data_IF_603513591009
#
_entry.id   IF_603513591009
#
_cell.length_a   1.000
_cell.length_b   1.000
_cell.length_c   1.000
_cell.angle_alpha   90.00
_cell.angle_beta   90.00
_cell.angle_gamma   90.00
#
_symmetry.space_group_name_H-M   'P 1'
#
loop_
_entity.id
_entity.type
_entity.pdbx_description
1 polymer ?
#
# COMPACT_ATOMS: atom_id res chain seq x y z
N UNK A 1 -28.39 -15.99 -29.89
CA UNK A 1 -28.50 -15.70 -28.59
C UNK A 1 -27.42 -16.40 -27.56
N UNK A 2 -26.13 -16.11 -27.74
CA UNK A 2 -24.87 -16.49 -27.06
C UNK A 2 -25.15 -15.83 -25.81
N UNK A 3 -25.39 -16.26 -24.45
CA UNK A 3 -25.03 -16.07 -23.50
C UNK A 3 -23.98 -15.78 -22.93
N UNK A 4 -22.82 -14.40 -23.24
CA UNK A 4 -22.27 -13.93 -22.55
C UNK A 4 -21.97 -14.84 -21.30
N UNK A 5 -21.32 -15.89 -21.02
CA UNK A 5 -20.83 -16.16 -19.91
C UNK A 5 -19.61 -15.25 -19.51
N UNK A 6 -20.61 -14.15 -18.48
CA UNK A 6 -19.30 -13.42 -18.31
C UNK A 6 -18.45 -14.05 -17.00
N UNK A 7 -17.21 -14.17 -17.53
CA UNK A 7 -16.15 -14.66 -17.20
C UNK A 7 -16.27 -14.40 -15.55
N UNK A 8 -15.98 -14.86 -14.57
CA UNK A 8 -15.22 -14.52 -13.13
C UNK A 8 -14.30 -13.06 -13.08
N UNK A 9 -14.40 -11.95 -13.07
CA UNK A 9 -13.13 -11.06 -12.86
C UNK A 9 -12.68 -10.94 -11.53
N UNK A 10 -11.31 -10.99 -11.67
CA UNK A 10 -10.95 -11.07 -10.18
C UNK A 10 -9.32 -10.09 -10.74
N UNK A 11 -9.01 -9.13 -9.35
CA UNK A 11 -7.89 -8.11 -9.26
C UNK A 11 -7.11 -8.82 -8.24
N UNK A 12 -5.76 -8.25 -8.34
CA UNK A 12 -5.17 -8.11 -7.41
C UNK A 12 -4.64 -7.33 -6.52
N UNK A 13 -4.65 -7.29 -5.49
CA UNK A 13 -4.38 -5.69 -4.23
C UNK A 13 -3.47 -6.51 -3.55
N UNK A 14 -2.48 -5.20 -3.37
CA UNK A 14 -0.89 -5.38 -2.85
C UNK A 14 -0.98 -4.57 -1.32
N UNK A 15 -0.68 -5.11 0.00
CA UNK A 15 -0.51 -4.51 0.83
C UNK A 15 0.61 -3.22 0.87
N UNK A 16 0.22 -2.25 1.82
CA UNK A 16 1.35 -1.49 2.23
C UNK A 16 1.73 -1.87 3.58
N UNK A 17 2.45 -0.71 4.11
CA UNK A 17 3.44 -0.72 5.54
C UNK A 17 1.83 -0.88 6.76
N UNK A 18 2.66 -1.77 7.46
CA UNK A 18 1.61 -2.43 8.09
C UNK A 18 1.23 -3.97 8.55
N UNK A 19 1.77 -4.34 7.40
CA UNK A 19 1.25 -5.47 6.96
C UNK A 19 2.32 -6.47 6.93
N UNK A 20 3.81 -6.09 7.07
CA UNK A 20 4.89 -6.92 7.68
C UNK A 20 4.84 -7.53 8.88
N UNK A 21 5.60 -8.43 8.68
CA UNK A 21 6.12 -9.18 10.08
C UNK A 21 7.77 -10.61 9.84
N UNK A 22 8.05 -10.35 11.20
CA UNK A 22 9.56 -10.84 11.09
C UNK A 22 9.02 -12.78 10.67
N UNK A 23 9.32 -13.33 9.72
CA UNK A 23 9.23 -14.73 9.12
C UNK A 23 8.19 -14.71 8.20
N UNK A 24 7.94 -13.89 7.80
CA UNK A 24 6.80 -13.42 6.56
C UNK A 24 7.10 -14.45 5.61
N UNK A 25 6.78 -14.88 4.85
CA UNK A 25 6.63 -15.85 3.15
C UNK A 25 7.65 -17.08 3.88
N UNK A 26 7.98 -17.34 5.07
CA UNK A 26 8.99 -19.04 5.37
C UNK A 26 8.42 -19.98 4.92
N UNK A 27 7.12 -20.70 4.96
CA UNK A 27 6.53 -21.77 4.46
C UNK A 27 6.46 -21.80 3.13
N UNK A 28 6.33 -20.38 2.35
CA UNK A 28 6.24 -20.34 0.99
C UNK A 28 7.43 -20.59 0.38
N UNK A 29 8.71 -19.68 1.07
CA UNK A 29 10.32 -20.21 0.71
C UNK A 29 10.97 -21.41 0.67
N UNK A 30 10.00 -22.07 1.68
CA UNK A 30 10.14 -23.51 2.20
C UNK A 30 10.36 -24.21 0.66
N UNK A 31 8.96 -24.02 -0.25
CA UNK A 31 8.19 -25.17 -1.37
C UNK A 31 8.32 -24.70 -2.77
N UNK A 32 8.95 -23.17 -2.30
CA UNK A 32 9.03 -22.26 -3.63
C UNK A 32 10.27 -21.57 -3.90
N UNK A 33 11.61 -22.35 -4.32
CA UNK A 33 12.62 -21.15 -4.35
C UNK A 33 12.58 -19.49 -5.00
N UNK A 34 11.77 -19.43 -6.00
CA UNK A 34 11.77 -18.07 -6.25
C UNK A 34 11.84 -17.27 -4.97
N UNK A 35 10.85 -17.41 -4.35
CA UNK A 35 10.69 -16.01 -3.36
C UNK A 35 12.25 -15.86 -2.87
N UNK A 36 12.94 -16.75 -2.61
CA UNK A 36 14.52 -16.53 -2.20
C UNK A 36 15.21 -15.88 -3.23
N UNK A 37 15.30 -16.19 -4.16
CA UNK A 37 15.57 -15.42 -5.38
C UNK A 37 15.59 -14.46 -5.69
N UNK A 38 13.93 -14.33 -5.70
CA UNK A 38 13.47 -12.48 -5.30
C UNK A 38 13.91 -11.26 -4.49
N UNK A 39 14.25 -12.41 -2.83
CA UNK A 39 14.93 -11.79 -2.08
C UNK A 39 16.01 -11.41 -2.57
N UNK A 40 16.83 -12.11 -3.19
CA UNK A 40 18.40 -12.22 -3.47
C UNK A 40 18.49 -11.11 -4.67
N UNK A 41 17.42 -10.73 -5.54
CA UNK A 41 17.86 -9.64 -5.96
C UNK A 41 17.65 -8.48 -5.68
N UNK A 42 16.61 -8.64 -4.61
CA UNK A 42 16.70 -6.93 -3.83
C UNK A 42 17.79 -6.79 -3.35
N UNK A 43 18.21 -7.54 -2.62
CA UNK A 43 19.45 -7.59 -1.59
C UNK A 43 20.49 -6.86 -2.58
N UNK A 44 20.82 -7.48 -3.79
CA UNK A 44 21.68 -7.29 -4.86
C UNK A 44 21.76 -5.73 -5.13
N UNK A 45 20.43 -5.39 -5.23
CA UNK A 45 20.11 -3.82 -5.67
C UNK A 45 20.51 -3.43 -4.13
N UNK A 46 19.99 -3.60 -2.80
CA UNK A 46 20.19 -2.82 -1.77
C UNK A 46 21.42 -2.66 -1.50
N UNK A 47 22.40 -3.78 -1.59
CA UNK A 47 23.84 -3.97 -0.78
C UNK A 47 23.59 -4.52 0.68
N UNK A 48 22.34 -4.99 1.05
CA UNK A 48 22.32 -6.12 2.56
C UNK A 48 21.28 -7.03 2.25
N UNK A 49 21.53 -7.90 3.01
CA UNK A 49 20.22 -9.20 2.83
C UNK A 49 19.38 -8.97 3.70
N UNK A 50 18.25 -8.47 3.08
CA UNK A 50 16.80 -8.14 3.15
C UNK A 50 15.94 -9.44 3.69
N UNK A 51 16.55 -10.58 3.01
CA UNK A 51 15.85 -11.94 3.12
C UNK A 51 16.15 -12.59 5.08
N UNK A 52 17.32 -12.55 5.05
CA UNK A 52 17.85 -12.03 6.59
C UNK A 52 17.04 -11.34 7.83
N UNK A 53 17.00 -9.93 6.90
CA UNK A 53 16.46 -8.70 7.68
C UNK A 53 15.16 -9.33 8.35
N UNK A 54 14.47 -9.60 7.42
CA UNK A 54 12.62 -10.71 6.96
C UNK A 54 12.38 -11.26 8.12
N UNK A 55 13.64 -12.58 7.87
CA UNK A 55 13.52 -13.81 8.37
C UNK A 55 14.12 -13.70 9.77
N UNK A 56 15.30 -12.95 10.09
CA UNK A 56 15.90 -13.11 11.54
C UNK A 56 16.28 -11.38 12.30
N UNK A 57 15.47 -10.44 11.41
CA UNK A 57 15.77 -8.93 12.28
C UNK A 57 14.70 -8.70 13.34
N UNK A 58 15.01 -7.35 13.97
CA UNK A 58 13.62 -7.43 15.04
C UNK A 58 12.80 -6.85 14.31
N UNK A 59 12.32 -6.75 15.33
CA UNK A 59 10.42 -6.05 14.66
C UNK A 59 11.02 -4.39 14.52
N UNK A 60 11.74 -3.82 15.52
CA UNK A 60 12.30 -2.48 15.02
C UNK A 60 13.27 -2.42 13.74
N UNK A 61 13.66 -3.41 13.61
CA UNK A 61 14.50 -2.90 11.87
C UNK A 61 13.74 -3.00 11.07
N UNK A 62 13.11 -3.96 11.11
CA UNK A 62 11.57 -3.93 9.82
C UNK A 62 10.64 -2.88 9.51
N UNK A 63 10.63 -2.69 10.89
CA UNK A 63 9.56 -1.67 11.00
C UNK A 63 10.37 -0.12 10.83
N UNK A 64 11.50 -0.16 10.39
CA UNK A 64 11.99 1.16 9.75
C UNK A 64 11.53 1.40 8.47
N UNK A 65 10.53 2.83 7.53
CA UNK A 65 10.36 2.80 6.78
C UNK A 65 11.05 1.96 5.56
N UNK A 66 12.25 2.79 5.73
CA UNK A 66 13.18 2.71 4.54
C UNK A 66 13.95 0.49 4.18
N UNK A 67 13.62 0.28 5.12
CA UNK A 67 13.69 -0.91 5.55
C UNK A 67 11.93 -1.83 5.32
N UNK A 68 10.69 -1.43 5.68
CA UNK A 68 9.49 -1.90 5.37
C UNK A 68 9.04 -2.14 3.89
N UNK A 69 9.75 -1.06 3.33
CA UNK A 69 9.09 -0.39 1.72
C UNK A 69 9.91 -1.73 1.11
N UNK A 70 10.54 -1.40 0.92
CA UNK A 70 11.63 -2.41 -0.29
C UNK A 70 11.36 -4.11 0.35
N UNK A 71 10.91 -4.58 1.63
CA UNK A 71 10.41 -5.94 2.28
C UNK A 71 9.19 -6.34 1.74
N UNK A 72 8.17 -5.48 1.87
CA UNK A 72 6.83 -5.52 1.30
C UNK A 72 7.12 -5.39 -0.27
N UNK A 73 7.65 -4.32 -0.93
CA UNK A 73 7.69 -4.97 -2.42
C UNK A 73 8.14 -5.97 -2.58
N UNK A 74 9.49 -6.78 -1.81
CA UNK A 74 9.93 -8.02 -2.58
C UNK A 74 8.87 -9.42 -2.24
N UNK A 75 8.44 -8.94 -0.99
CA UNK A 75 7.58 -10.45 -0.69
C UNK A 75 6.32 -9.73 -1.59
N UNK A 76 5.75 -9.47 -2.19
CA UNK A 76 4.23 -8.83 -3.11
C UNK A 76 4.67 -9.42 -4.36
N UNK A 77 6.03 -9.12 -5.27
CA UNK A 77 6.36 -9.50 -6.39
C UNK A 77 7.35 -10.84 -6.43
N UNK A 78 7.56 -11.27 -5.45
CA UNK A 78 8.04 -13.12 -4.81
C UNK A 78 6.37 -13.94 -5.19
N UNK A 79 5.36 -13.23 -4.02
CA UNK A 79 4.29 -13.99 -4.68
C UNK A 79 3.65 -14.39 -5.76
N UNK A 80 3.98 -12.68 -6.43
CA UNK A 80 3.36 -13.01 -8.02
C UNK A 80 3.82 -13.43 -8.82
N UNK A 81 5.38 -13.75 -8.93
CA UNK A 81 6.80 -14.49 -9.61
C UNK A 81 5.80 -16.26 -9.51
N UNK A 82 5.69 -16.28 -8.19
CA UNK A 82 5.14 -17.88 -8.10
C UNK A 82 4.38 -17.98 -8.69
N UNK A 83 2.80 -17.31 -8.28
CA UNK A 83 1.89 -17.18 -9.20
C UNK A 83 1.74 -17.44 -10.55
N UNK A 84 2.75 -16.94 -11.07
CA UNK A 84 2.84 -16.88 -12.79
C UNK A 84 3.76 -18.17 -12.93
N UNK A 85 4.99 -18.59 -11.94
CA UNK A 85 5.26 -19.78 -12.43
C UNK A 85 4.56 -21.30 -12.29
N UNK A 86 3.51 -20.87 -11.47
CA UNK A 86 2.47 -22.16 -11.52
C UNK A 86 1.54 -21.89 -12.43
N UNK A 87 1.19 -21.21 -13.01
CA UNK A 87 0.74 -20.71 -13.91
C UNK A 87 -0.97 -20.11 -14.04
N UNK A 88 -0.98 -19.56 -12.90
CA UNK A 88 -2.06 -18.82 -12.21
C UNK A 88 -2.69 -17.51 -12.85
N UNK A 89 -4.00 -17.65 -13.37
CA UNK A 89 -4.79 -16.87 -14.23
C UNK A 89 -4.29 -15.36 -13.94
N UNK A 90 -4.39 -14.92 -15.03
CA UNK A 90 -3.64 -13.09 -15.05
C UNK A 90 -5.26 -12.34 -14.02
N UNK A 91 -4.71 -11.30 -13.51
CA UNK A 91 -5.83 -10.26 -12.91
C UNK A 91 -6.35 -9.25 -14.26
N UNK A 92 -7.38 -8.71 -13.91
CA UNK A 92 -8.42 -7.93 -14.73
C UNK A 92 -7.48 -6.40 -14.40
N UNK A 93 -7.03 -6.45 -13.12
CA UNK A 93 -6.89 -5.22 -13.16
C UNK A 93 -5.77 -5.48 -11.45
N UNK A 94 -4.84 -4.17 -11.49
CA UNK A 94 -4.09 -4.30 -10.11
C UNK A 94 -4.55 -3.20 -9.26
N UNK A 95 -4.32 -2.94 -8.10
CA UNK A 95 -4.38 -1.89 -6.77
C UNK A 95 -3.25 -2.07 -5.64
N UNK A 96 -2.72 -1.12 -5.63
CA UNK A 96 -2.13 -1.26 -4.04
C UNK A 96 -1.87 -0.39 -3.12
N UNK A 97 -1.89 -0.30 -1.92
CA UNK A 97 -2.08 0.33 -1.00
C UNK A 97 -1.16 1.18 -0.42
N UNK A 98 -0.84 2.50 -0.84
CA UNK A 98 0.10 3.45 0.05
C UNK A 98 1.48 2.50 -1.04
N UNK A 99 2.59 1.84 -0.44
CA UNK A 99 3.68 1.16 -1.00
C UNK A 99 2.84 0.26 -1.90
N UNK A 100 2.11 -0.17 -1.60
CA UNK A 100 1.31 -1.42 -2.33
C UNK A 100 1.39 -1.24 -4.06
N UNK A 101 0.91 0.13 -4.22
CA UNK A 101 1.35 0.56 -5.75
C UNK A 101 2.45 0.98 -6.33
N UNK A 102 3.52 0.39 -5.92
CA UNK A 102 4.63 0.45 -6.73
C UNK A 102 4.90 -1.06 -6.89
N UNK A 103 4.52 -2.15 -5.97
CA UNK A 103 4.07 -3.73 -6.15
C UNK A 103 3.00 -3.75 -6.99
N UNK A 104 1.86 -3.19 -7.04
CA UNK A 104 1.59 -3.22 -8.76
C UNK A 104 1.76 -2.75 -10.04
N UNK A 105 2.77 -1.55 -9.75
CA UNK A 105 3.59 -0.98 -10.75
C UNK A 105 4.35 -1.86 -11.34
N UNK A 106 5.22 -2.52 -10.15
CA UNK A 106 6.38 -3.36 -10.73
C UNK A 106 5.77 -4.90 -11.57
N UNK A 107 4.76 -5.26 -11.02
CA UNK A 107 3.75 -6.72 -11.06
C UNK A 107 3.19 -6.29 -12.91
N UNK A 108 2.85 -5.20 -13.08
CA UNK A 108 2.52 -4.07 -14.54
C UNK A 108 3.43 -4.29 -15.23
N UNK A 109 4.66 -4.50 -15.08
CA UNK A 109 6.14 -4.50 -15.91
C UNK A 109 6.20 -2.87 -15.87
N UNK A 110 5.46 -1.99 -15.22
CA UNK A 110 5.99 -0.20 -15.67
C UNK A 110 7.54 0.26 -15.28
N UNK A 111 8.10 -0.72 -13.91
CA UNK A 111 8.77 -0.11 -13.23
C UNK A 111 9.85 -1.82 -12.94
N UNK A 112 11.15 -1.72 -13.21
CA UNK A 112 11.85 -3.10 -13.43
C UNK A 112 11.55 -2.95 -11.91
N UNK A 113 12.14 -4.53 -11.16
CA UNK A 113 12.55 -4.64 -9.77
C UNK A 113 13.13 -4.02 -9.19
N UNK A 114 14.17 -3.85 -9.85
CA UNK A 114 15.88 -3.98 -9.24
C UNK A 114 15.48 -2.00 -9.12
N UNK A 115 15.26 -1.59 -9.68
CA UNK A 115 15.03 -0.07 -10.04
C UNK A 115 14.13 0.59 -8.80
N UNK A 116 13.07 -0.50 -8.52
CA UNK A 116 11.77 -0.16 -7.81
C UNK A 116 12.25 -0.28 -6.33
N UNK A 117 12.96 -1.56 -6.18
CA UNK A 117 13.72 -1.46 -4.65
C UNK A 117 14.28 -0.29 -3.96
N UNK A 118 15.41 -0.10 -5.22
CA UNK A 118 15.83 1.22 -4.90
C UNK A 118 14.82 2.68 -4.50
N UNK A 119 14.14 2.60 -5.48
CA UNK A 119 13.45 3.67 -5.07
C UNK A 119 12.75 4.40 -4.32
N UNK A 120 11.96 2.63 -3.78
CA UNK A 120 11.28 2.53 -2.39
C UNK A 120 11.78 2.79 -1.20
N UNK A 121 13.16 2.27 -1.37
CA UNK A 121 14.17 2.40 0.04
C UNK A 121 14.11 4.23 -0.03
N UNK A 122 14.50 4.70 -1.39
CA UNK A 122 14.56 6.16 -0.91
C UNK A 122 13.29 7.03 -0.65
N UNK A 123 11.90 6.23 -1.34
CA UNK A 123 11.05 7.13 -0.90
C UNK A 123 10.63 7.07 0.86
N UNK A 124 11.13 5.79 1.52
CA UNK A 124 11.14 5.75 3.12
C UNK A 124 12.23 6.52 3.63
N UNK A 125 13.37 7.09 2.84
CA UNK A 125 14.47 7.53 3.47
C UNK A 125 13.75 9.53 3.39
N UNK A 126 13.17 9.70 2.71
CA UNK A 126 12.57 10.83 2.11
C UNK A 126 11.56 11.25 2.78
N UNK A 127 10.55 10.62 3.38
CA UNK A 127 9.44 10.58 4.13
C UNK A 127 10.21 10.82 5.55
N UNK A 128 11.24 10.10 6.14
CA UNK A 128 11.65 9.90 7.74
C UNK A 128 12.29 10.91 7.45
N UNK A 129 13.38 12.03 6.55
CA UNK A 129 14.02 12.94 6.90
C UNK A 129 13.04 13.95 6.78
N UNK A 130 11.76 14.23 5.77
CA UNK A 130 10.90 15.29 5.80
C UNK A 130 10.36 15.60 7.60
N UNK A 131 9.71 14.68 8.05
CA UNK A 131 9.60 15.12 9.55
C UNK A 131 10.36 14.30 10.43
N UNK A 132 11.05 15.30 11.39
CA UNK A 132 11.92 14.85 12.50
C UNK A 132 11.07 13.90 13.16
N UNK A 133 11.72 12.63 13.74
CA UNK A 133 11.40 11.45 14.54
C UNK A 133 10.58 11.96 15.95
N UNK A 134 9.29 11.62 16.24
CA UNK A 134 8.86 11.74 17.46
C UNK A 134 7.80 13.76 17.14
N UNK A 135 7.91 13.74 16.00
CA UNK A 135 7.48 14.98 15.72
C UNK A 135 5.71 15.17 15.01
N UNK A 136 5.75 13.59 14.29
CA UNK A 136 4.36 13.36 13.78
C UNK A 136 4.06 12.50 14.13
N UNK A 137 2.79 12.00 13.94
CA UNK A 137 1.78 10.93 14.38
C UNK A 137 0.89 10.44 13.31
N UNK A 138 0.18 9.41 13.61
CA UNK A 138 -1.36 8.55 12.63
C UNK A 138 -2.37 8.11 13.84
N UNK A 139 -3.16 8.45 13.86
CA UNK A 139 -4.27 7.48 14.39
C UNK A 139 -5.08 6.99 13.59
N UNK A 140 -5.58 5.87 14.21
CA UNK A 140 -7.15 5.26 13.19
C UNK A 140 -8.22 5.61 14.29
N UNK A 141 -9.33 5.86 12.96
CA UNK A 141 -10.82 6.43 13.77
C UNK A 141 -11.53 5.54 12.97
N UNK A 142 -11.97 5.05 14.03
CA UNK A 142 -12.82 4.21 14.03
C UNK A 142 -14.57 4.59 14.50
N UNK A 143 -15.36 4.32 13.37
CA UNK A 143 -16.73 4.39 13.52
C UNK A 143 -17.14 6.14 13.39
N UNK A 144 -17.05 6.73 12.89
CA UNK A 144 -17.20 8.16 12.35
C UNK A 144 -17.03 8.50 10.44
N UNK A 145 -18.22 9.21 10.35
CA UNK A 145 -18.19 9.63 8.86
C UNK A 145 -16.87 10.23 8.09
N UNK A 146 -16.59 10.54 7.00
CA UNK A 146 -15.37 11.07 6.60
C UNK A 146 -15.71 12.86 6.56
N UNK A 147 -16.80 13.23 6.67
CA UNK A 147 -17.01 14.42 6.68
C UNK A 147 -17.28 14.72 8.48
N UNK A 148 -16.96 14.01 9.27
CA UNK A 148 -16.74 14.55 10.57
C UNK A 148 -15.74 14.28 10.76
N UNK A 149 -14.79 13.76 10.64
CA UNK A 149 -13.61 13.48 10.61
C UNK A 149 -13.18 14.46 9.81
N UNK A 150 -13.04 15.08 8.54
CA UNK A 150 -12.30 16.08 7.92
C UNK A 150 -12.50 16.85 8.55
N UNK A 151 -13.89 17.75 9.38
CA UNK A 151 -13.88 18.80 10.34
C UNK A 151 -13.31 18.85 11.35
N UNK A 152 -13.24 17.73 12.23
CA UNK A 152 -12.52 17.49 13.01
C UNK A 152 -10.85 17.79 13.11
N UNK A 153 -10.43 17.61 12.52
CA UNK A 153 -9.26 17.78 11.21
C UNK A 153 -8.91 19.48 11.15
N UNK A 154 -10.05 19.90 10.41
CA UNK A 154 -10.08 20.95 10.24
C UNK A 154 -9.74 21.98 11.17
N UNK A 155 -10.60 21.65 12.30
CA UNK A 155 -10.96 22.77 13.89
C UNK A 155 -9.69 21.89 14.85
N UNK A 156 -9.25 21.12 14.60
CA UNK A 156 -8.29 20.71 15.74
C UNK A 156 -6.62 21.29 14.95
N UNK A 157 -6.48 21.16 13.72
CA UNK A 157 -5.13 21.74 13.29
C UNK A 157 -4.11 23.10 14.17
N UNK A 158 -4.70 24.37 14.12
CA UNK A 158 -4.42 25.22 15.13
C UNK A 158 -2.93 25.47 14.69
N UNK A 159 -3.07 25.79 13.39
CA UNK A 159 -1.89 26.37 12.78
C UNK A 159 -0.49 25.10 12.30
N UNK A 160 -1.28 24.09 12.87
CA UNK A 160 -0.72 22.53 11.99
C UNK A 160 -1.05 21.86 11.44
N UNK A 161 0.06 21.00 10.68
CA UNK A 161 -0.90 20.09 9.92
C UNK A 161 -1.56 18.66 10.72
N UNK A 162 -2.98 18.69 10.28
CA UNK A 162 -3.89 17.27 10.35
C UNK A 162 -4.83 17.01 9.53
N UNK A 163 -4.70 15.78 8.80
CA UNK A 163 -5.73 15.59 8.22
C UNK A 163 -6.00 13.95 7.92
N UNK A 164 -7.50 13.72 6.95
CA UNK A 164 -7.33 12.41 6.72
C UNK A 164 -6.59 11.83 5.75
N UNK A 165 -5.37 10.58 6.14
CA UNK A 165 -4.70 10.18 4.50
C UNK A 165 -5.13 9.21 4.45
N UNK A 166 -5.71 7.90 4.87
CA UNK A 166 -6.45 6.86 4.27
C UNK A 166 -7.75 6.81 4.88
N UNK A 167 -8.60 6.80 3.61
CA UNK A 167 -9.95 6.25 3.57
C UNK A 167 -9.81 4.80 3.25
N UNK A 168 -10.16 3.90 4.27
CA UNK A 168 -9.55 2.44 3.86
C UNK A 168 -11.29 1.36 4.32
N UNK A 169 -11.86 2.35 4.59
CA UNK A 169 -13.47 1.80 4.39
C UNK A 169 -14.39 2.59 5.21
N UNK A 170 -15.90 2.66 4.64
CA UNK A 170 -16.39 3.19 5.72
C UNK A 170 -16.60 3.31 6.72
N UNK A 171 -16.49 4.45 8.04
CA UNK A 171 -15.82 4.24 9.35
C UNK A 171 -14.33 3.52 10.09
N UNK A 172 -13.64 3.63 8.52
CA UNK A 172 -11.71 3.51 8.66
C UNK A 172 -11.56 4.36 8.32
N UNK A 173 -11.23 5.41 8.91
CA UNK A 173 -10.14 6.40 8.43
C UNK A 173 -9.22 6.59 9.32
N UNK A 174 -7.73 6.68 8.32
CA UNK A 174 -6.35 7.39 9.43
C UNK A 174 -6.54 8.82 9.31
N UNK A 175 -6.09 9.44 10.37
CA UNK A 175 -5.68 10.79 10.12
C UNK A 175 -4.06 10.74 10.51
N UNK A 176 -3.47 11.76 10.03
CA UNK A 176 -1.75 11.95 10.39
C UNK A 176 -1.70 13.63 9.95
N UNK A 177 -0.27 13.83 10.54
CA UNK A 177 0.13 15.35 10.85
C UNK A 177 1.45 16.01 11.86
N UNK A 178 0.99 17.01 12.57
CA UNK A 178 2.07 17.37 13.25
C UNK A 178 1.19 16.31 14.92
N UNK A 179 2.39 15.56 15.84
CA UNK A 179 2.11 15.03 16.91
C UNK A 179 0.52 15.88 17.26
N UNK A 180 1.06 17.19 18.34
CA UNK A 180 0.16 17.81 18.92
C UNK A 180 -1.54 18.10 17.96
N UNK A 181 -1.55 18.24 17.05
CA UNK A 181 -2.85 18.33 16.20
C UNK A 181 -3.62 16.89 15.99
N UNK A 182 -2.81 16.21 15.50
CA UNK A 182 -3.36 14.74 15.56
C UNK A 182 -4.14 13.80 17.00
N UNK A 183 -3.23 14.78 18.03
CA UNK A 183 -3.73 14.25 19.15
C UNK A 183 -4.98 14.77 19.60
N UNK A 184 -5.10 16.11 19.43
CA UNK A 184 -6.10 17.14 19.35
C UNK A 184 -7.43 16.36 18.56
N UNK A 185 -6.72 16.15 17.12
CA UNK A 185 -8.34 15.94 16.34
C UNK A 185 -9.06 14.47 16.75
N UNK A 186 -7.71 13.32 17.27
CA UNK A 186 -8.44 12.15 17.74
C UNK A 186 -9.42 12.17 18.90
N UNK A 187 -9.23 13.22 19.33
CA UNK A 187 -9.75 13.80 20.62
C UNK A 187 -11.50 13.99 20.76
N UNK A 188 -11.28 14.97 19.40
CA UNK A 188 -12.56 15.27 18.76
C UNK A 188 -13.13 14.55 18.06
N UNK A 189 -12.43 13.71 17.04
CA UNK A 189 -13.20 12.37 16.70
C UNK A 189 -14.53 11.65 17.91
N UNK A 190 -13.53 11.57 18.95
CA UNK A 190 -13.83 10.62 19.89
C UNK A 190 -15.00 11.53 20.62
N UNK A 191 -15.11 12.75 20.24
CA UNK A 191 -15.94 14.04 21.27
C UNK A 191 -17.43 13.52 20.43
N UNK A 192 -16.94 13.55 18.57
CA UNK A 192 -17.95 13.57 17.96
C UNK A 192 -18.91 12.37 17.81
N UNK A 193 -18.75 11.03 18.38
CA UNK A 193 -18.97 9.83 18.26
C UNK A 193 -18.50 8.28 18.17
N UNK A 194 -16.94 8.82 17.36
CA UNK A 194 -15.85 7.86 17.05
C UNK A 194 -16.21 6.70 18.27
N UNK A 195 -15.82 5.36 18.09
CA UNK A 195 -15.65 4.52 18.63
C UNK A 195 -14.33 4.30 19.58
N UNK A 196 -13.68 4.41 18.58
CA UNK A 196 -11.90 4.53 18.97
C UNK A 196 -11.23 5.63 18.37
N UNK A 197 -10.04 6.43 18.75
CA UNK A 197 -9.25 6.95 17.78
C UNK A 197 -7.73 6.36 18.47
N UNK A 198 -6.95 5.20 17.61
CA UNK A 198 -6.37 4.21 17.92
C UNK A 198 -4.86 4.68 17.62
N UNK A 199 -3.49 5.55 18.00
CA UNK A 199 -2.44 5.71 17.82
C UNK A 199 -1.96 4.40 17.29
N UNK A 200 -1.34 4.98 15.82
CA UNK A 200 -0.16 3.95 15.05
C UNK A 200 0.99 3.95 15.75
N UNK A 201 1.34 3.17 15.44
CA UNK A 201 3.28 2.78 15.86
C UNK A 201 3.61 3.05 15.18
N UNK A 202 3.89 4.38 14.40
CA UNK A 202 4.27 5.07 13.32
C UNK A 202 5.00 6.31 13.51
N UNK A 203 5.98 7.04 12.95
CA UNK A 203 6.23 8.51 13.04
C UNK A 203 6.49 9.22 11.96
N UNK A 204 5.99 8.42 10.34
CA UNK A 204 6.00 9.05 9.67
C UNK A 204 4.64 9.01 9.09
N UNK A 205 4.00 11.19 9.16
CA UNK A 205 3.07 11.13 9.03
C UNK A 205 2.71 11.07 7.43
N UNK A 206 2.26 9.90 6.84
CA UNK A 206 2.19 9.64 5.76
C UNK A 206 1.48 10.50 5.03
N UNK A 207 1.18 11.08 3.65
CA UNK A 207 0.14 11.60 2.76
C UNK A 207 -0.77 12.40 3.28
N UNK A 208 0.07 13.72 4.18
CA UNK A 208 -0.48 14.77 4.09
C UNK A 208 0.81 15.75 4.05
N UNK A 209 0.13 17.03 3.98
CA UNK A 209 1.21 18.16 3.39
C UNK A 209 2.39 18.76 3.86
N UNK A 210 3.24 17.82 5.07
CA UNK A 210 4.24 17.64 5.55
C UNK A 210 5.28 16.34 4.69
N UNK A 211 4.54 15.81 3.87
CA UNK A 211 4.99 15.28 2.87
C UNK A 211 5.65 15.77 1.36
N UNK A 212 5.05 16.65 1.45
CA UNK A 212 5.52 17.73 0.25
C UNK A 212 7.30 17.63 -0.39
N UNK A 213 7.95 17.93 0.96
CA UNK A 213 9.65 18.28 0.43
C UNK A 213 9.84 16.48 0.11
N UNK A 214 9.47 15.70 0.55
CA UNK A 214 9.52 14.01 0.14
C UNK A 214 9.25 14.33 -1.26
N UNK A 215 8.13 14.36 -1.60
CA UNK A 215 7.43 14.27 -2.85
C UNK A 215 8.17 15.07 -3.96
N UNK A 216 8.59 15.85 -3.93
CA UNK A 216 9.71 17.06 -4.37
C UNK A 216 10.52 16.11 -4.91
N UNK A 217 11.51 15.56 -3.76
CA UNK A 217 12.97 15.14 -3.77
C UNK A 217 12.31 13.74 -4.95
N UNK A 218 11.50 12.96 -4.06
CA UNK A 218 10.78 11.99 -5.16
C UNK A 218 10.71 11.90 -6.60
N UNK A 219 10.28 13.23 -6.89
CA UNK A 219 10.05 13.22 -8.59
C UNK A 219 11.18 13.62 -9.08
N UNK A 220 12.04 14.18 -8.44
CA UNK A 220 13.52 14.40 -9.38
C UNK A 220 14.11 12.94 -9.21
N UNK A 221 13.80 11.88 -8.31
CA UNK A 221 14.28 10.08 -8.70
C UNK A 221 13.88 9.49 -10.05
N UNK A 222 12.39 10.11 -9.40
CA UNK A 222 11.11 9.39 -10.74
C UNK A 222 11.60 9.58 -12.39
N UNK A 223 11.80 10.71 -12.78
CA UNK A 223 12.26 11.42 -13.94
C UNK A 223 13.50 10.50 -14.47
N UNK A 224 14.31 10.42 -13.22
CA UNK A 224 15.82 9.43 -13.96
C UNK A 224 15.35 7.40 -14.12
N UNK A 225 14.25 7.17 -13.77
CA UNK A 225 13.69 6.23 -14.29
C UNK A 225 13.05 5.68 -15.46
N UNK A 226 13.32 4.31 -16.19
CA UNK A 226 12.36 3.79 -17.75
C UNK A 226 11.07 3.72 -16.78
N UNK A 227 9.93 4.16 -17.42
CA UNK A 227 8.50 3.98 -17.04
C UNK A 227 8.14 3.11 -18.43
N UNK A 228 7.98 2.04 -18.89
CA UNK A 228 7.19 1.32 -19.35
C UNK A 228 5.19 1.55 -19.73
N UNK A 229 4.86 0.94 -20.40
CA UNK A 229 3.20 0.89 -20.23
C UNK A 229 2.85 -0.38 -19.98
N UNK A 230 2.09 -0.04 -18.72
CA UNK A 230 1.57 -0.89 -17.72
C UNK A 230 0.89 -2.25 -18.73
N UNK A 231 1.09 -3.55 -18.35
CA UNK A 231 0.93 -4.76 -18.72
C UNK A 231 -1.06 -4.91 -18.57
N UNK A 232 -1.21 -4.28 -17.48
CA UNK A 232 -2.78 -4.56 -16.70
C UNK A 232 -2.85 -3.08 -16.21
N UNK A 233 -4.68 -2.85 -16.36
CA UNK A 233 -4.70 -1.42 -16.01
C UNK A 233 -4.62 -1.60 -14.13
N UNK A 234 -3.69 -0.54 -13.76
CA UNK A 234 -3.28 -0.22 -12.56
C UNK A 234 -3.83 1.11 -11.78
N UNK A 235 -5.12 1.05 -11.06
CA UNK A 235 -5.72 2.03 -9.93
C UNK A 235 -5.31 2.43 -9.01
N UNK A 236 -4.68 4.16 -9.44
CA UNK A 236 -3.65 4.86 -8.47
C UNK A 236 -4.16 5.21 -7.49
N UNK A 237 -3.64 5.71 -6.35
CA UNK A 237 -4.32 6.26 -5.04
C UNK A 237 -4.78 7.36 -4.81
N UNK A 238 -4.48 7.99 -5.88
CA UNK A 238 -4.96 9.66 -5.67
C UNK A 238 -5.81 10.06 -6.32
N UNK A 239 -5.93 9.54 -7.63
CA UNK A 239 -6.90 9.43 -8.58
C UNK A 239 -8.15 8.94 -8.85
N UNK A 240 -7.93 7.57 -8.25
CA UNK A 240 -8.97 6.41 -8.77
C UNK A 240 -8.79 6.34 -9.70
N UNK A 241 -8.12 6.20 -10.94
CA UNK A 241 -8.07 6.44 -12.32
C UNK A 241 -6.57 5.45 -12.56
N UNK A 242 -6.94 4.85 -14.27
CA UNK A 242 -5.55 4.16 -14.73
C UNK A 242 -5.20 4.64 -16.01
N UNK A 243 -3.73 5.15 -15.61
CA UNK A 243 -3.09 6.17 -16.42
C UNK A 243 -2.27 4.95 -17.02
N UNK A 244 -1.72 5.51 -18.30
CA UNK A 244 -1.28 3.93 -19.25
C UNK A 244 0.28 5.00 -20.32
N UNK A 245 0.43 6.31 -19.70
CA UNK A 245 1.60 7.08 -19.98
C UNK A 245 2.42 6.80 -18.88
N UNK A 246 3.54 7.18 -18.66
CA UNK A 246 5.02 7.35 -17.93
C UNK A 246 4.46 8.54 -17.47
N UNK A 247 4.23 9.64 -18.13
CA UNK A 247 4.42 11.15 -17.18
C UNK A 247 3.79 11.30 -16.10
N UNK A 248 2.15 10.75 -16.56
CA UNK A 248 0.89 10.29 -15.98
C UNK A 248 1.23 9.48 -14.31
N UNK A 249 1.82 8.71 -14.59
CA UNK A 249 2.20 7.16 -13.67
C UNK A 249 2.99 8.30 -12.64
N UNK A 250 4.10 9.38 -13.08
CA UNK A 250 5.06 9.76 -12.45
C UNK A 250 4.43 11.07 -11.63
N UNK A 251 3.35 11.58 -11.90
CA UNK A 251 2.99 12.59 -11.80
C UNK A 251 2.13 12.03 -10.39
N UNK A 252 1.16 10.87 -10.75
CA UNK A 252 0.27 10.53 -10.12
C UNK A 252 1.31 9.48 -8.77
N UNK A 253 2.37 9.35 -8.56
CA UNK A 253 3.08 8.60 -7.21
C UNK A 253 3.64 10.01 -6.22
N UNK A 254 3.92 10.69 -7.19
CA UNK A 254 4.29 12.16 -6.67
C UNK A 254 3.99 12.76 -5.86
N UNK A 255 2.36 12.88 -6.21
CA UNK A 255 1.02 13.56 -5.39
C UNK A 255 0.27 12.89 -4.72
N UNK A 256 0.73 10.96 -4.73
CA UNK A 256 0.40 9.90 -3.43
C UNK A 256 1.05 10.14 -2.60
N UNK A 257 2.18 11.18 -2.20
CA UNK A 257 3.00 10.97 -1.14
C UNK A 257 2.49 11.80 -0.43
N UNK A 258 1.32 13.19 -0.49
CA UNK A 258 1.24 14.30 0.09
C UNK A 258 -0.38 14.36 0.16
N UNK A 259 -1.02 13.11 -0.62
CA UNK A 259 -2.56 13.55 -0.87
C UNK A 259 -3.06 11.92 0.06
N UNK A 260 -4.20 11.96 0.35
CA UNK A 260 -5.00 11.04 0.95
C UNK A 260 -4.93 9.58 -0.11
N UNK A 261 -4.82 8.49 0.14
CA UNK A 261 -4.84 6.90 0.28
C UNK A 261 -6.24 7.28 -0.38
N UNK A 262 -7.06 6.81 -1.42
CA UNK A 262 -8.42 6.69 -1.79
C UNK A 262 -8.74 5.17 -1.96
N UNK A 263 -8.41 4.21 -0.46
CA UNK A 263 -8.78 2.92 -1.03
C UNK A 263 -10.26 2.67 -1.00
N UNK A 264 -11.19 2.92 -0.14
CA UNK A 264 -12.42 2.71 -0.74
C UNK A 264 -13.01 2.76 -2.42
N UNK A 265 -12.93 4.06 -2.71
CA UNK A 265 -12.59 4.16 -4.13
C UNK A 265 -12.27 3.76 -5.11
N UNK A 266 -10.97 3.11 -4.41
CA UNK A 266 -10.42 2.02 -5.48
C UNK A 266 -10.79 0.76 -6.02
N UNK A 267 -11.22 0.45 -4.22
CA UNK A 267 -12.40 -0.72 -4.30
C UNK A 267 -13.34 -0.82 -5.18
N UNK A 268 -14.44 0.24 -5.25
CA UNK A 268 -15.73 0.43 -5.79
C UNK A 268 -15.49 0.65 -7.13
N UNK A 269 -14.25 1.55 -7.23
CA UNK A 269 -14.13 1.55 -8.94
C UNK A 269 -13.78 -0.06 -9.84
N UNK A 270 -13.06 -0.94 -9.10
CA UNK A 270 -12.52 -2.21 -9.57
C UNK A 270 -14.31 -2.94 -9.49
N UNK A 271 -14.91 -2.75 -8.60
CA UNK A 271 -15.76 -3.64 -8.73
C UNK A 271 -17.13 -2.97 -9.85
N UNK A 272 -16.68 -1.94 -10.07
CA UNK A 272 -17.33 -0.65 -11.04
C UNK A 272 -17.40 -1.45 -12.39
N UNK A 273 -16.35 -1.79 -12.85
CA UNK A 273 -15.37 -2.60 -14.12
C UNK A 273 -15.42 -3.55 -13.93
N UNK A 274 -16.23 -3.95 -13.22
CA UNK A 274 -17.14 -6.04 -13.33
C UNK A 274 -15.90 -6.80 -12.23
N UNK A 275 -15.01 -6.74 -11.51
CA UNK A 275 -14.62 -6.82 -10.53
C UNK A 275 -15.21 -7.93 -9.60
N UNK A 276 -15.55 -8.74 -9.18
CA UNK A 276 -16.20 -9.87 -8.56
C UNK A 276 -15.18 -10.39 -7.31
N UNK A 277 -14.30 -10.43 -7.55
CA UNK A 277 -12.90 -10.95 -6.02
C UNK A 277 -11.60 -10.40 -6.14
N UNK A 278 -11.66 -10.58 -5.17
CA UNK A 278 -10.08 -9.56 -4.62
C UNK A 278 -9.02 -10.29 -4.63
N UNK A 279 -7.76 -11.05 -4.83
CA UNK A 279 -6.50 -11.53 -4.23
C UNK A 279 -5.87 -10.80 -3.54
N UNK A 280 -5.43 -10.74 -2.42
CA UNK A 280 -4.35 -10.11 -1.77
C UNK A 280 -3.01 -10.42 -1.90
N UNK A 281 -1.94 -10.00 -2.75
CA UNK A 281 -1.05 -10.41 -2.38
C UNK A 281 0.39 -9.92 -2.33
N UNK A 282 0.49 -10.44 -1.10
CA UNK A 282 1.57 -9.88 0.15
C UNK A 282 1.52 -10.48 1.73
N UNK A 283 1.96 -10.27 2.42
CA UNK A 283 1.95 -10.51 3.33
C UNK A 283 0.75 -9.92 4.59
N UNK A 284 0.27 -10.54 5.15
CA UNK A 284 -1.08 -10.49 5.90
C UNK A 284 -2.40 -10.62 5.26
N UNK A 285 -3.52 -9.81 5.69
CA UNK A 285 -4.84 -10.12 5.34
C UNK A 285 -5.73 -8.42 5.25
N UNK A 286 -5.29 -7.44 5.71
CA UNK A 286 -5.53 -6.22 5.63
C UNK A 286 -6.94 -5.28 4.93
N UNK A 287 -6.01 -5.84 3.50
CA UNK A 287 -6.68 -5.28 2.44
C UNK A 287 -7.88 -6.19 2.40
N UNK A 288 -8.06 -7.88 2.75
CA UNK A 288 -8.87 -8.91 2.53
C UNK A 288 -9.79 -8.55 3.57
N UNK A 289 -9.49 -8.00 4.77
CA UNK A 289 -10.24 -7.88 6.09
C UNK A 289 -11.48 -6.56 5.66
N UNK A 290 -10.83 -5.13 4.91
CA UNK A 290 -11.95 -3.84 4.26
C UNK A 290 -12.49 -4.21 3.21
N UNK A 291 -12.57 -5.25 2.24
CA UNK A 291 -13.14 -5.71 1.16
C UNK A 291 -14.92 -5.54 1.15
N UNK A 292 -15.29 -6.64 2.42
CA UNK A 292 -16.81 -6.27 2.39
C UNK A 292 -17.29 -5.00 3.01
N UNK A 293 -16.71 -4.65 3.77
CA UNK A 293 -17.02 -3.25 4.08
C UNK A 293 -17.06 -2.20 3.33
N UNK A 294 -16.67 -2.49 1.98
CA UNK A 294 -16.53 -1.78 1.11
C UNK A 294 -17.60 -1.98 0.14
N UNK A 295 -17.54 -3.11 -0.17
CA UNK A 295 -18.65 -3.37 -1.34
C UNK A 295 -18.80 -5.11 -0.82
N UNK A 296 -20.03 -5.08 -0.56
CA UNK A 296 -20.61 -6.32 0.64
C UNK A 296 -20.31 -7.63 -0.42
N UNK A 297 -20.61 -7.16 -1.81
CA UNK A 297 -20.77 -8.36 -2.51
C UNK A 297 -19.57 -9.11 -3.29
N UNK A 298 -18.35 -8.20 -2.90
CA UNK A 298 -16.87 -8.71 -3.63
C UNK A 298 -16.48 -9.76 -2.43
N UNK A 299 -15.84 -10.78 -2.73
CA UNK A 299 -14.98 -11.86 -1.88
C UNK A 299 -13.76 -11.62 -2.27
N UNK A 300 -12.69 -11.77 -1.34
CA UNK A 300 -11.67 -11.32 -1.21
C UNK A 300 -10.88 -12.57 -0.70
N UNK A 301 -9.02 -13.01 -0.57
CA UNK A 301 -8.74 -13.72 0.10
C UNK A 301 -7.28 -13.24 0.23
N UNK A 302 -6.71 -13.44 0.75
CA UNK A 302 -4.85 -13.46 1.17
C UNK A 302 -4.51 -14.61 -0.14
N UNK A 303 -3.34 -14.65 -0.66
CA UNK A 303 -2.44 -15.26 -1.36
C UNK A 303 -0.98 -15.31 -0.64
N UNK A 304 -0.45 -15.85 0.81
CA UNK A 304 0.95 -15.64 0.97
C UNK A 304 1.36 -16.86 1.77
N UNK A 305 0.49 -17.97 1.57
CA UNK A 305 1.28 -19.17 2.12
C UNK A 305 1.12 -20.65 1.17
N UNK A 306 1.61 -21.48 1.24
CA UNK A 306 1.29 -22.45 0.58
C UNK A 306 -0.29 -22.74 0.39
N UNK A 307 -0.97 -22.89 1.14
CA UNK A 307 -2.47 -23.10 1.07
C UNK A 307 -3.52 -21.96 0.77
N UNK A 308 -3.07 -21.02 1.09
CA UNK A 308 -3.60 -19.89 0.30
C UNK A 308 -3.52 -19.37 -0.95
N UNK A 309 -2.05 -20.04 -1.21
CA UNK A 309 -1.95 -19.91 -2.99
C UNK A 309 -2.41 -20.89 -3.78
N UNK A 310 -2.52 -22.07 -3.21
CA UNK A 310 -3.10 -23.50 -3.52
C UNK A 310 -4.95 -23.25 -3.83
N UNK A 311 -5.54 -22.39 -3.03
CA UNK A 311 -7.03 -22.48 -2.44
C UNK A 311 -7.10 -21.27 -3.75
N UNK A 312 -6.21 -20.13 -4.10
CA UNK A 312 -6.57 -19.48 -5.37
C UNK A 312 -6.55 -20.23 -6.58
N UNK A 313 -5.71 -20.75 -7.46
CA UNK A 313 -4.98 -21.43 -7.93
C UNK A 313 -5.98 -21.93 -9.31
#
# INVERSE_FOLDING_TARGET
>A
LIKDFTMTQFAMVFPGQGSQTVGMLAELAAENPLVEKTFAEASAALGYDLWALVQQGTVEELNKTWQTQPALLAASVAIFRVWQEKGGKMPAMLAGHSLGEYSALVCAGVIAFDEAIKLVELRGKLMQEAVPEGTGAMQAIIGLDDASIAKACEESAQGQVVSPVNFNSPGQVVIAGNKEAVERAGAACKAAGAKRALPLPVSVPSHCALMKPAADKLAVALEKLTFNAPTFPVVNNVDVQCETSAEAIRSALVRQLYNPVRWTECVEFMAQEGVTSLLEVGPGKVLTGLTKRIVDTLTAAPVNDPASLSAAL
#
